data_IF_375001439845
#
_entry.id   IF_375001439845
#
_cell.length_a   1.000
_cell.length_b   1.000
_cell.length_c   1.000
_cell.angle_alpha   90.00
_cell.angle_beta   90.00
_cell.angle_gamma   90.00
#
_symmetry.space_group_name_H-M   'P 1'
#
loop_
_entity.id
_entity.type
_entity.pdbx_description
1 polymer ?
#
# COMPACT_ATOMS: atom_id res chain seq x y z
N UNK A 1 8.85 -14.40 15.86
CA UNK A 1 7.55 -14.49 16.77
C UNK A 1 6.69 -12.99 16.80
N UNK A 2 7.52 -12.05 16.40
CA UNK A 2 7.07 -10.55 16.56
C UNK A 2 6.59 -10.37 15.23
N UNK A 3 6.72 -10.99 14.13
CA UNK A 3 6.27 -10.59 12.74
C UNK A 3 4.70 -11.14 12.79
N UNK A 4 4.22 -11.97 13.74
CA UNK A 4 3.08 -12.93 13.57
C UNK A 4 2.13 -12.26 14.57
N UNK A 5 2.07 -11.56 15.53
CA UNK A 5 1.33 -11.38 16.34
C UNK A 5 1.34 -9.75 15.78
N UNK A 6 2.60 -9.24 15.19
CA UNK A 6 1.93 -8.03 14.14
C UNK A 6 0.93 -7.93 12.81
N UNK A 7 0.86 -9.19 12.22
CA UNK A 7 -0.58 -9.73 11.08
C UNK A 7 -1.38 -9.82 12.08
N UNK A 8 -1.74 -10.23 12.68
CA UNK A 8 -2.55 -10.75 13.91
C UNK A 8 -3.46 -9.42 14.31
N UNK A 9 -2.51 -8.37 14.88
CA UNK A 9 -2.91 -7.45 15.29
C UNK A 9 -3.45 -6.30 14.33
N UNK A 10 -2.90 -6.12 13.02
CA UNK A 10 -3.37 -5.44 12.18
C UNK A 10 -4.62 -5.92 11.38
N UNK A 11 -4.89 -7.75 11.62
CA UNK A 11 -6.06 -8.07 10.69
C UNK A 11 -6.84 -7.58 11.87
N UNK A 12 -6.88 -7.76 13.02
CA UNK A 12 -7.60 -7.09 13.65
C UNK A 12 -8.24 -6.09 14.38
N UNK A 13 -6.82 -4.91 14.10
CA UNK A 13 -7.25 -3.48 13.89
C UNK A 13 -8.25 -3.55 12.57
N UNK A 14 -7.73 -3.97 11.40
CA UNK A 14 -8.74 -3.47 10.12
C UNK A 14 -10.31 -3.66 10.77
N UNK A 15 -10.22 -5.29 11.01
CA UNK A 15 -11.82 -5.54 11.12
C UNK A 15 -12.37 -5.17 12.26
N UNK A 16 -12.18 -4.43 13.42
CA UNK A 16 -12.17 -3.15 14.20
C UNK A 16 -13.01 -2.18 13.77
N UNK A 17 -11.83 -1.76 12.72
CA UNK A 17 -12.25 -0.21 11.69
C UNK A 17 -13.21 -0.82 11.06
N UNK A 18 -13.72 -1.48 10.37
CA UNK A 18 -14.55 -1.50 9.37
C UNK A 18 -15.82 -1.68 9.67
N UNK A 19 -16.26 -2.52 11.21
CA UNK A 19 -17.35 -2.31 11.79
C UNK A 19 -17.65 -1.09 12.29
N UNK A 20 -16.78 -0.14 13.00
CA UNK A 20 -17.32 1.07 13.15
C UNK A 20 -17.30 1.84 11.97
N UNK A 21 -16.88 1.69 10.97
CA UNK A 21 -16.93 2.55 9.71
C UNK A 21 -18.03 1.52 9.08
N UNK A 22 -18.57 1.25 8.75
CA UNK A 22 -19.47 0.01 8.32
C UNK A 22 -20.87 1.54 8.41
N UNK A 23 -21.38 2.28 9.23
CA UNK A 23 -22.46 3.36 8.90
C UNK A 23 -21.85 4.18 8.01
N UNK A 24 -20.51 4.64 7.39
CA UNK A 24 -19.54 5.61 6.80
C UNK A 24 -19.56 4.75 5.44
N UNK A 25 -19.33 3.29 5.27
CA UNK A 25 -19.71 2.06 4.06
C UNK A 25 -21.51 3.00 3.40
N UNK A 26 -22.04 2.99 3.87
CA UNK A 26 -23.82 2.92 3.35
C UNK A 26 -23.41 4.72 2.94
N UNK A 27 -23.30 5.01 4.05
CA UNK A 27 -23.33 6.76 3.35
C UNK A 27 -22.45 7.06 2.29
N UNK A 28 -20.87 6.70 1.40
CA UNK A 28 -20.36 6.54 0.14
C UNK A 28 -21.35 5.70 -0.34
N UNK A 29 -21.90 4.70 -0.22
CA UNK A 29 -22.40 3.93 -1.35
C UNK A 29 -23.99 4.93 -1.74
N UNK A 30 -24.91 5.59 -0.84
CA UNK A 30 -25.61 6.75 -1.51
C UNK A 30 -25.25 7.99 -1.63
N UNK A 31 -23.25 7.72 -2.03
CA UNK A 31 -23.33 9.36 -2.68
C UNK A 31 -22.39 10.27 -2.06
N UNK A 32 -22.54 9.96 -0.09
CA UNK A 32 -22.10 11.45 0.36
C UNK A 32 -20.85 10.84 0.40
N UNK A 33 -19.99 11.54 -0.17
CA UNK A 33 -18.18 11.13 0.13
C UNK A 33 -17.81 12.64 0.54
N UNK A 34 -17.55 13.00 1.78
CA UNK A 34 -16.51 13.62 2.99
C UNK A 34 -14.80 13.61 1.65
N UNK A 35 -14.18 14.64 2.07
CA UNK A 35 -13.06 14.46 1.76
C UNK A 35 -12.24 13.65 2.86
N UNK A 36 -11.25 12.31 2.36
CA UNK A 36 -10.51 11.64 3.48
C UNK A 36 -9.20 11.63 2.97
N UNK A 37 -8.17 11.20 4.07
CA UNK A 37 -6.86 11.61 4.08
C UNK A 37 -6.19 9.89 3.66
N UNK A 38 -4.82 9.56 3.12
CA UNK A 38 -4.41 8.49 3.31
C UNK A 38 -2.96 8.63 3.08
N UNK A 39 -2.28 8.55 4.56
CA UNK A 39 -1.08 8.84 4.56
C UNK A 39 -0.25 7.59 3.93
N UNK A 40 0.60 8.20 2.78
CA UNK A 40 1.99 7.31 2.04
C UNK A 40 3.06 7.72 2.17
N UNK A 41 4.04 6.62 2.12
CA UNK A 41 5.28 6.82 1.90
C UNK A 41 6.05 6.17 0.90
N UNK A 42 6.70 6.43 0.44
CA UNK A 42 7.56 5.47 -0.83
C UNK A 42 8.88 5.31 -0.43
N UNK A 43 9.31 3.88 -0.06
CA UNK A 43 10.84 3.90 0.70
C UNK A 43 11.54 2.79 -1.20
N UNK A 44 12.62 3.53 -1.71
CA UNK A 44 13.14 2.60 -2.81
C UNK A 44 14.72 2.27 -2.11
N UNK A 45 14.37 0.50 -2.37
CA UNK A 45 15.80 -0.25 -1.91
C UNK A 45 17.05 0.64 -2.47
N UNK A 46 18.17 -0.25 -1.74
CA UNK A 46 19.16 -0.26 -2.28
C UNK A 46 19.82 -1.79 -2.78
N UNK A 47 20.53 -1.77 -3.74
CA UNK A 47 20.97 -3.53 -3.67
C UNK A 47 21.96 -3.55 -2.70
N UNK A 48 22.67 -4.82 -2.49
CA UNK A 48 23.80 -5.33 -2.31
C UNK A 48 25.11 -4.61 -1.93
N UNK A 49 25.24 -3.83 -3.16
CA UNK A 49 26.19 -2.32 -3.18
C UNK A 49 26.28 -1.50 -2.85
N UNK A 50 24.92 -1.39 -2.01
CA UNK A 50 24.42 0.35 -1.51
C UNK A 50 24.35 0.96 -2.82
N UNK A 51 23.62 0.47 -3.84
CA UNK A 51 23.22 1.31 -5.13
C UNK A 51 21.38 1.53 -5.00
N UNK A 52 20.88 2.65 -4.70
CA UNK A 52 19.60 2.76 -5.08
C UNK A 52 18.70 2.60 -6.28
N UNK A 53 17.74 1.14 -6.47
CA UNK A 53 17.57 0.78 -7.16
C UNK A 53 16.76 1.50 -8.24
N UNK A 54 16.40 2.52 -8.17
CA UNK A 54 16.22 3.60 -9.26
C UNK A 54 15.91 5.05 -8.61
N UNK A 55 15.67 6.32 -8.90
CA UNK A 55 16.34 7.09 -9.10
C UNK A 55 14.76 7.87 -7.80
N UNK A 56 14.83 8.72 -7.14
CA UNK A 56 13.59 9.30 -6.07
C UNK A 56 12.20 9.91 -7.17
N UNK A 57 13.58 10.85 -8.28
CA UNK A 57 12.47 11.72 -9.52
C UNK A 57 11.56 10.82 -10.20
N UNK A 58 12.33 9.72 -10.83
CA UNK A 58 11.39 8.70 -11.39
C UNK A 58 10.30 8.15 -10.81
N UNK A 59 10.55 7.72 -9.41
CA UNK A 59 9.50 7.07 -8.85
C UNK A 59 7.98 8.29 -8.31
N UNK A 60 8.16 9.82 -8.03
CA UNK A 60 7.15 10.55 -8.05
C UNK A 60 6.17 10.43 -8.75
N UNK A 61 6.04 10.77 -10.26
CA UNK A 61 4.89 10.39 -11.14
C UNK A 61 4.54 9.31 -10.71
N UNK A 62 4.60 8.08 -10.18
CA UNK A 62 3.71 7.14 -9.93
C UNK A 62 2.83 7.22 -8.12
N UNK A 63 3.92 8.11 -7.36
CA UNK A 63 3.14 8.50 -6.31
C UNK A 63 1.73 10.12 -6.83
N UNK A 64 2.12 10.83 -7.64
CA UNK A 64 1.49 11.72 -8.39
C UNK A 64 -0.24 11.30 -9.09
N UNK A 65 0.34 10.28 -9.79
CA UNK A 65 -0.59 9.26 -10.17
C UNK A 65 -1.74 9.00 -9.26
N UNK A 66 -1.15 8.22 -7.94
CA UNK A 66 -1.85 7.72 -6.97
C UNK A 66 -3.15 8.43 -6.28
N UNK A 67 -2.35 10.03 -6.04
CA UNK A 67 -2.99 11.19 -5.08
C UNK A 67 -4.04 11.49 -6.40
N UNK A 68 -3.82 11.36 -8.02
CA UNK A 68 -4.79 12.02 -8.91
C UNK A 68 -5.79 10.80 -9.08
N UNK A 69 -6.05 9.79 -9.29
CA UNK A 69 -6.63 8.57 -9.13
C UNK A 69 -7.85 8.66 -7.49
N UNK A 70 -6.73 8.21 -6.52
CA UNK A 70 -7.60 8.43 -5.52
C UNK A 70 -8.85 9.48 -5.13
N UNK A 71 -8.30 10.55 -4.90
CA UNK A 71 -8.87 11.83 -5.23
C UNK A 71 -9.96 11.84 -5.78
N UNK A 72 -9.67 11.53 -7.29
CA UNK A 72 -10.95 11.16 -8.30
C UNK A 72 -12.05 10.64 -8.01
N UNK A 73 -11.40 9.05 -7.50
CA UNK A 73 -12.37 8.10 -7.87
C UNK A 73 -12.70 7.98 -6.15
N UNK A 74 -12.28 8.15 -5.44
CA UNK A 74 -12.47 8.01 -4.08
C UNK A 74 -13.04 9.16 -3.04
N UNK A 75 -12.06 10.11 -3.43
CA UNK A 75 -12.50 11.28 -2.38
C UNK A 75 -11.46 11.72 -1.55
N UNK A 76 -10.06 10.59 -1.71
CA UNK A 76 -9.46 10.30 -1.32
C UNK A 76 -8.32 11.37 -1.13
N UNK A 77 -7.39 12.31 -0.33
CA UNK A 77 -6.45 12.79 -0.63
C UNK A 77 -5.03 12.32 0.34
N UNK A 78 -4.22 12.10 -1.22
CA UNK A 78 -3.20 11.32 -0.66
C UNK A 78 -1.94 11.84 -0.22
N UNK A 79 -1.65 11.92 1.07
CA UNK A 79 -0.67 13.08 1.65
C UNK A 79 1.25 11.92 1.69
N UNK A 80 2.09 12.91 2.00
CA UNK A 80 3.00 12.05 2.09
C UNK A 80 3.32 11.93 4.17
N UNK A 81 3.49 10.48 4.34
CA UNK A 81 3.68 10.35 5.72
C UNK A 81 5.20 11.19 6.13
N UNK A 82 5.35 11.72 6.23
CA UNK A 82 7.22 13.11 6.68
C UNK A 82 7.09 12.89 5.01
N UNK A 83 8.47 12.49 4.51
CA UNK A 83 9.15 12.53 3.38
C UNK A 83 7.86 11.48 2.13
N UNK A 84 8.15 12.28 0.97
CA UNK A 84 6.67 11.85 -0.11
C UNK A 84 8.03 10.36 -0.59
N UNK A 85 9.03 10.40 -1.33
CA UNK A 85 10.07 9.10 -1.38
C UNK A 85 11.43 9.77 -0.49
N UNK A 86 11.26 8.20 -0.34
CA UNK A 86 13.14 8.39 0.62
C UNK A 86 13.81 7.01 0.12
N UNK A 87 14.92 7.34 -0.03
CA UNK A 87 15.63 6.07 -0.33
C UNK A 87 16.32 5.15 1.17
N UNK A 88 16.26 3.99 1.64
CA UNK A 88 16.75 3.13 2.28
C UNK A 88 18.25 3.56 3.05
N UNK A 89 18.46 3.72 4.02
CA UNK A 89 19.75 4.02 4.57
C UNK A 89 21.14 3.18 3.99
N UNK A 90 20.50 1.94 4.34
CA UNK A 90 21.52 0.89 4.16
C UNK A 90 21.47 0.25 3.20
N UNK A 91 21.81 -0.51 2.68
CA UNK A 91 21.73 -1.66 1.55
C UNK A 91 20.30 -3.17 2.10
N UNK A 92 19.28 -3.29 1.46
CA UNK A 92 18.63 -4.19 1.88
C UNK A 92 19.01 -5.84 1.65
N UNK A 93 18.60 -6.27 2.70
CA UNK A 93 18.78 -7.80 2.58
C UNK A 93 18.43 -8.55 0.83
N UNK A 94 18.66 -9.14 0.47
CA UNK A 94 18.39 -9.94 -0.61
C UNK A 94 16.70 -10.57 -0.34
N UNK A 95 16.78 -10.90 0.57
CA UNK A 95 15.16 -11.18 1.26
C UNK A 95 13.95 -10.47 1.00
N UNK A 96 14.66 -8.93 1.13
CA UNK A 96 13.63 -7.83 0.96
C UNK A 96 13.59 -6.95 -0.86
N UNK A 97 14.58 -7.79 -1.41
CA UNK A 97 14.88 -7.21 -3.10
C UNK A 97 14.14 -7.74 -3.77
N UNK A 98 14.07 -9.23 -3.47
CA UNK A 98 13.70 -10.23 -4.31
C UNK A 98 12.74 -10.86 -3.35
N UNK A 99 11.58 -10.43 -3.77
CA UNK A 99 9.83 -10.96 -3.00
C UNK A 99 9.43 -11.81 -3.64
N UNK A 100 9.15 -13.04 -2.61
CA UNK A 100 8.39 -14.08 -3.13
C UNK A 100 6.78 -13.72 -2.58
N UNK A 101 5.72 -13.36 -3.80
CA UNK A 101 4.30 -13.08 -3.37
C UNK A 101 3.16 -14.11 -3.71
N UNK A 102 3.84 -15.57 -4.13
CA UNK A 102 2.92 -16.65 -4.50
C UNK A 102 2.55 -17.00 -2.60
N UNK A 103 1.63 -18.20 -3.05
CA UNK A 103 1.38 -18.87 -1.28
C UNK A 103 2.69 -18.83 -0.38
N UNK A 104 2.59 -18.04 0.10
CA UNK A 104 4.37 -18.25 0.94
C UNK A 104 4.60 -16.61 1.45
N UNK A 105 3.94 -15.75 0.97
CA UNK A 105 4.10 -14.20 0.89
C UNK A 105 4.49 -13.44 2.44
N UNK A 106 3.35 -14.56 3.31
CA UNK A 106 3.01 -14.56 4.67
C UNK A 106 4.56 -14.96 5.79
N UNK A 107 5.00 -15.91 5.34
CA UNK A 107 6.24 -16.41 5.60
C UNK A 107 7.43 -15.85 4.99
N UNK A 108 7.50 -15.13 4.23
CA UNK A 108 8.53 -14.07 3.87
C UNK A 108 8.34 -12.82 4.73
N UNK A 109 7.40 -12.30 5.48
CA UNK A 109 7.00 -11.33 6.58
C UNK A 109 7.32 -11.85 7.14
N UNK A 110 7.12 -13.28 7.77
CA UNK A 110 7.59 -13.57 9.14
C UNK A 110 9.28 -13.54 9.39
N UNK A 111 10.10 -13.57 8.47
CA UNK A 111 11.38 -13.77 8.30
C UNK A 111 12.10 -12.12 8.09
N UNK A 112 13.58 -12.27 8.06
CA UNK A 112 14.79 -11.19 7.45
C UNK A 112 13.89 -10.05 6.76
N UNK A 113 13.06 -10.11 5.82
CA UNK A 113 12.33 -9.52 4.49
C UNK A 113 11.27 -8.30 5.70
N UNK A 114 10.85 -8.83 6.30
CA UNK A 114 9.30 -8.48 7.07
C UNK A 114 10.12 -7.48 8.22
N UNK A 115 10.98 -8.12 8.87
CA UNK A 115 11.78 -7.15 9.88
C UNK A 115 12.43 -6.22 9.39
N UNK A 116 13.06 -6.30 8.17
CA UNK A 116 13.33 -4.86 7.63
C UNK A 116 12.06 -4.09 6.91
N UNK A 117 11.32 -4.68 6.39
CA UNK A 117 10.52 -3.26 6.23
C UNK A 117 9.98 -3.17 7.24
N UNK A 118 9.54 -3.49 8.16
CA UNK A 118 9.00 -2.73 9.70
C UNK A 118 9.68 -1.97 9.76
N UNK A 119 11.01 -1.81 10.35
CA UNK A 119 11.81 -1.17 10.64
C UNK A 119 12.20 0.41 10.03
N UNK A 120 11.64 0.34 8.58
CA UNK A 120 11.63 1.47 7.29
C UNK A 120 10.47 2.20 7.53
N UNK A 121 9.72 1.09 7.91
CA UNK A 121 7.88 1.67 7.59
C UNK A 121 7.31 3.21 8.39
N UNK A 122 6.64 4.32 7.76
CA UNK A 122 6.34 5.37 7.64
C UNK A 122 5.16 4.79 9.75
N UNK A 123 5.24 5.39 10.80
CA UNK A 123 4.67 5.01 11.36
C UNK A 123 4.02 6.60 12.14
N UNK A 124 2.67 6.36 13.07
CA UNK A 124 2.42 7.60 13.77
C UNK A 124 1.42 6.97 14.70
N UNK A 125 1.34 7.51 16.03
CA UNK A 125 1.13 7.05 17.38
C UNK A 125 -0.05 6.53 17.02
N UNK A 126 -1.50 7.51 16.44
CA UNK A 126 -2.83 6.75 16.19
C UNK A 126 -2.78 5.45 15.65
N UNK A 127 -2.03 5.44 14.27
CA UNK A 127 -1.76 4.23 13.65
C UNK A 127 -1.22 2.79 14.18
N UNK A 128 -0.37 3.13 15.00
CA UNK A 128 0.33 2.08 15.75
C UNK A 128 -0.48 1.44 16.39
N UNK A 129 -0.86 2.08 17.59
CA UNK A 129 -2.03 1.99 18.81
C UNK A 129 -3.22 1.52 18.07
N UNK A 130 -4.05 2.29 17.69
CA UNK A 130 -4.97 1.78 17.25
C UNK A 130 -5.48 1.55 15.40
N UNK A 131 -4.47 1.79 14.87
CA UNK A 131 -4.78 0.77 13.47
C UNK A 131 -5.39 2.64 12.40
N UNK A 132 -6.12 3.12 13.28
CA UNK A 132 -6.73 4.46 12.91
C UNK A 132 -5.86 5.71 11.95
N UNK A 133 -5.91 5.56 10.97
CA UNK A 133 -4.95 6.50 10.10
C UNK A 133 -3.57 6.13 9.94
N UNK A 134 -2.78 4.37 10.25
CA UNK A 134 -1.82 4.26 10.11
C UNK A 134 -1.29 4.55 8.21
N UNK A 135 -0.19 5.17 8.46
CA UNK A 135 0.21 5.18 6.87
C UNK A 135 0.50 4.02 6.16
N UNK A 136 0.87 4.09 4.78
CA UNK A 136 0.82 2.99 3.80
C UNK A 136 2.64 2.96 3.68
N UNK A 137 3.29 2.47 3.94
CA UNK A 137 5.16 2.21 3.10
C UNK A 137 4.74 1.10 1.59
N UNK A 138 5.09 2.40 0.40
CA UNK A 138 5.54 1.09 -0.54
C UNK A 138 6.85 1.46 -0.67
N UNK A 139 7.07 0.46 -0.63
CA UNK A 139 8.60 -0.47 -0.88
C UNK A 139 9.09 -0.80 -2.60
N UNK A 140 10.01 -0.04 -3.20
CA UNK A 140 10.70 -0.83 -4.30
C UNK A 140 11.45 -1.57 -4.43
N UNK A 141 11.29 -2.45 -4.80
CA UNK A 141 11.98 -3.87 -4.72
C UNK A 141 12.23 -4.09 -5.82
N UNK A 142 13.71 -4.86 -5.95
CA UNK A 142 14.45 -5.50 -7.19
C UNK A 142 13.16 -6.41 -8.12
N UNK A 143 13.17 -7.31 -7.42
CA UNK A 143 12.13 -8.51 -8.33
C UNK A 143 11.26 -8.89 -7.34
N UNK A 144 10.04 -8.78 -8.03
CA UNK A 144 8.78 -9.90 -7.50
C UNK A 144 8.37 -11.50 -8.37
N UNK A 145 8.38 -12.50 -7.21
CA UNK A 145 8.06 -13.64 -7.83
C UNK A 145 6.81 -13.72 -8.72
N UNK A 146 6.54 -14.03 -10.04
CA UNK A 146 5.02 -13.55 -10.84
C UNK A 146 4.19 -13.01 -11.29
N UNK A 147 4.42 -11.99 -10.26
CA UNK A 147 4.19 -10.51 -10.05
C UNK A 147 4.84 -9.36 -10.36
N UNK A 148 4.07 -8.15 -10.38
CA UNK A 148 4.80 -6.99 -9.90
C UNK A 148 5.17 -6.05 -9.42
N UNK A 149 4.07 -6.30 -7.93
CA UNK A 149 3.61 -5.75 -6.90
C UNK A 149 2.82 -7.09 -6.59
N UNK A 150 3.23 -6.42 -4.76
CA UNK A 150 2.53 -7.42 -3.82
C UNK A 150 1.99 -6.59 -2.53
N UNK A 151 1.25 -7.09 -1.90
CA UNK A 151 0.76 -6.77 -1.00
C UNK A 151 -0.09 -7.99 -0.26
N UNK A 152 0.08 -7.92 1.37
CA UNK A 152 -0.77 -9.24 2.05
C UNK A 152 -1.68 -8.27 2.64
N UNK A 153 -2.83 -7.42 1.72
CA UNK A 153 -3.84 -7.07 2.28
C UNK A 153 -3.42 -6.45 3.45
N UNK A 154 -4.77 -6.50 4.27
CA UNK A 154 -4.48 -6.20 5.83
C UNK A 154 -3.26 -6.58 6.71
N UNK A 155 -3.12 -7.54 6.59
CA UNK A 155 -1.42 -7.79 7.50
C UNK A 155 -0.67 -7.19 7.83
N UNK A 156 -0.21 -6.18 6.68
CA UNK A 156 0.91 -5.09 6.95
C UNK A 156 0.38 -4.23 6.56
N UNK A 157 0.86 -2.90 7.13
CA UNK A 157 0.68 -1.34 6.40
C UNK A 157 1.51 -0.88 5.53
N UNK A 158 2.14 -1.99 4.59
CA UNK A 158 2.96 -2.02 3.21
C UNK A 158 2.45 -2.97 2.31
N UNK A 159 3.41 -2.15 1.19
CA UNK A 159 3.15 -3.11 0.01
C UNK A 159 4.70 -3.27 -1.23
N UNK A 160 5.13 -4.03 -1.94
CA UNK A 160 6.28 -3.87 -2.58
C UNK A 160 5.75 -3.40 -3.95
N UNK A 161 6.75 -2.87 -4.88
CA UNK A 161 6.74 -2.55 -6.06
C UNK A 161 7.77 -2.68 -6.68
N UNK A 162 7.52 -3.31 -8.01
CA UNK A 162 8.88 -3.89 -8.87
C UNK A 162 9.72 -2.48 -9.36
N UNK A 163 10.77 -2.29 -9.48
CA UNK A 163 11.18 -0.98 -9.82
C UNK A 163 11.23 -0.80 -11.63
N UNK A 164 11.44 -1.73 -12.07
CA UNK A 164 11.76 -1.94 -13.31
C UNK A 164 10.04 -1.66 -13.98
N UNK A 165 8.99 -1.88 -13.36
CA UNK A 165 7.57 -1.78 -13.58
C UNK A 165 7.50 -0.39 -13.36
N UNK A 166 7.49 0.10 -12.39
CA UNK A 166 7.19 1.78 -12.26
C UNK A 166 7.73 2.44 -13.44
N UNK A 167 8.63 2.16 -14.08
CA UNK A 167 9.09 3.04 -15.53
C UNK A 167 7.83 2.81 -16.62
N UNK A 168 7.35 1.65 -16.82
CA UNK A 168 6.25 1.66 -17.58
C UNK A 168 4.94 1.15 -17.20
N UNK A 169 4.82 1.75 -16.02
CA UNK A 169 3.08 1.77 -15.51
C UNK A 169 3.03 2.57 -14.13
N UNK A 170 3.22 3.49 -13.90
CA UNK A 170 2.48 4.38 -12.70
C UNK A 170 1.74 4.13 -11.92
N UNK A 171 0.23 3.34 -12.81
CA UNK A 171 -0.66 2.90 -11.86
C UNK A 171 -0.55 1.59 -10.87
N UNK A 172 0.21 1.02 -11.29
CA UNK A 172 0.84 -0.45 -10.62
C UNK A 172 0.92 0.19 -8.59
N UNK A 173 1.75 1.37 -8.59
CA UNK A 173 1.89 1.58 -7.12
C UNK A 173 0.75 1.62 -6.39
N UNK A 174 -0.39 2.91 -7.07
CA UNK A 174 -1.78 2.76 -6.67
C UNK A 174 -3.07 1.46 -6.51
N UNK A 175 -2.42 0.65 -7.57
CA UNK A 175 -3.14 -0.81 -7.58
C UNK A 175 -2.75 -1.39 -6.27
N UNK A 176 -1.79 -1.52 -5.69
CA UNK A 176 -1.31 -1.97 -4.53
C UNK A 176 -1.64 -2.04 -3.21
N UNK A 177 -1.49 -0.44 -3.31
CA UNK A 177 -1.94 0.41 -2.38
C UNK A 177 -3.93 0.23 -2.18
N UNK A 178 -4.26 0.00 -3.30
CA UNK A 178 -5.65 -0.39 -3.14
C UNK A 178 -6.31 -1.85 -2.30
N UNK A 179 -4.98 -2.62 -2.90
CA UNK A 179 -4.87 -4.03 -2.26
C UNK A 179 -4.76 -3.96 -0.27
N UNK A 180 -3.87 -3.07 -0.21
CA UNK A 180 -3.70 -2.37 1.41
C UNK A 180 -4.78 -2.62 1.74
N UNK A 181 -5.80 -1.54 1.07
CA UNK A 181 -7.05 -1.13 0.82
C UNK A 181 -8.27 -1.80 1.26
N UNK A 182 -7.69 -3.42 1.08
CA UNK A 182 -9.26 -4.13 0.95
C UNK A 182 -9.69 -4.57 -0.01
N UNK A 183 -8.94 -3.60 -1.28
CA UNK A 183 -9.61 -4.15 -2.53
C UNK A 183 -8.93 -5.82 -3.22
N UNK A 184 -9.91 -6.05 -4.10
CA UNK A 184 -9.25 -7.67 -4.93
C UNK A 184 -9.66 -7.15 -5.82
N UNK A 185 -8.73 -8.29 -6.91
CA UNK A 185 -9.05 -8.10 -7.79
C UNK A 185 -10.30 -7.72 -8.87
N UNK A 186 -10.70 -7.07 -9.91
CA UNK A 186 -11.71 -6.99 -10.98
C UNK A 186 -11.46 -6.80 -11.86
N UNK A 187 -12.51 -8.25 -12.51
CA UNK A 187 -12.54 -8.50 -14.26
C UNK A 187 -12.74 -7.72 -15.34
N UNK A 188 -13.66 -6.46 -14.56
CA UNK A 188 -14.16 -5.19 -15.37
C UNK A 188 -13.21 -4.44 -16.11
N UNK A 189 -13.15 -4.18 -17.07
CA UNK A 189 -11.92 -3.02 -17.84
C UNK A 189 -12.08 -1.27 -17.35
N UNK A 190 -10.93 -1.19 -17.72
CA UNK A 190 -10.26 0.01 -17.06
C UNK A 190 -10.15 -0.20 -15.51
N UNK A 191 -10.76 -1.07 -14.48
CA UNK A 191 -11.03 -1.05 -13.47
C UNK A 191 -9.01 -0.72 -12.92
N UNK A 192 -9.26 -0.18 -11.86
CA UNK A 192 -7.87 -0.03 -11.07
C UNK A 192 -7.64 -1.18 -10.95
N UNK A 193 -8.30 -2.43 -10.29
CA UNK A 193 -8.21 -3.57 -9.66
C UNK A 193 -7.97 -4.89 -10.72
N UNK A 194 -7.55 -4.22 -12.35
CA UNK A 194 -7.38 -5.53 -12.95
C UNK A 194 -6.13 -5.90 -13.16
N UNK A 195 -6.03 -7.42 -12.93
CA UNK A 195 -4.46 -7.96 -12.13
C UNK A 195 -3.60 -7.57 -13.55
N UNK A 196 -3.70 -7.33 -14.67
CA UNK A 196 -2.92 -7.07 -15.68
C UNK A 196 -3.10 -5.41 -16.12
N UNK A 197 -2.34 -4.40 -16.30
CA UNK A 197 -2.27 -2.99 -16.67
C UNK A 197 -3.68 -2.40 -15.87
N UNK A 198 -3.56 -2.32 -14.80
CA UNK A 198 -4.09 -1.48 -14.15
C UNK A 198 -4.80 -0.06 -14.97
N UNK A 199 -6.32 -0.35 -14.41
CA UNK A 199 -6.73 0.92 -15.12
C UNK A 199 -6.72 2.31 -14.08
N UNK A 200 -8.06 3.06 -14.23
CA UNK A 200 -7.68 4.24 -13.59
C UNK A 200 -9.37 4.32 -12.58
N UNK A 201 -10.30 3.51 -13.07
CA UNK A 201 -11.46 3.18 -12.58
C UNK A 201 -11.87 2.82 -10.82
N UNK A 202 -12.22 3.35 -10.13
CA UNK A 202 -13.10 2.44 -8.86
C UNK A 202 -14.52 2.45 -8.99
N UNK A 203 -15.33 1.10 -8.95
CA UNK A 203 -16.76 1.16 -8.47
C UNK A 203 -17.35 1.66 -7.59
N UNK A 204 -18.62 2.02 -7.53
CA UNK A 204 -19.03 3.04 -6.00
C UNK A 204 -18.54 2.12 -4.97
N UNK A 205 -19.08 0.83 -5.19
CA UNK A 205 -18.79 -0.36 -4.09
C UNK A 205 -16.78 -0.33 -3.33
N UNK A 206 -16.29 -0.79 -4.48
CA UNK A 206 -14.85 -0.35 -4.53
C UNK A 206 -14.35 0.95 -3.82
N UNK A 207 -14.59 2.12 -4.09
CA UNK A 207 -14.89 3.13 -3.52
C UNK A 207 -15.13 3.42 -2.04
N UNK A 208 -16.05 2.56 -1.84
CA UNK A 208 -16.57 2.40 -0.14
C UNK A 208 -15.82 2.07 0.32
N UNK A 209 -15.43 0.41 -0.11
CA UNK A 209 -14.47 -0.15 0.71
C UNK A 209 -13.11 0.67 1.26
N UNK A 210 -12.50 1.09 0.18
CA UNK A 210 -11.03 1.47 0.00
C UNK A 210 -11.29 2.60 0.85
N UNK A 211 -12.73 3.60 0.82
CA UNK A 211 -12.86 5.05 2.11
C UNK A 211 -12.71 4.24 3.79
N UNK A 212 -13.40 2.96 4.36
CA UNK A 212 -13.39 2.10 5.33
C UNK A 212 -12.27 1.74 5.52
N UNK A 213 -11.42 1.83 5.03
CA UNK A 213 -9.76 0.99 5.19
C UNK A 213 -9.41 1.42 6.69
N UNK A 214 -8.33 1.17 7.60
CA UNK A 214 -7.98 1.56 8.54
C UNK A 214 -6.95 2.80 7.98
N UNK A 215 -6.36 3.04 7.11
CA UNK A 215 -5.49 3.66 6.77
C UNK A 215 -6.21 5.29 6.51
N UNK A 216 -7.59 4.95 5.42
CA UNK A 216 -8.10 6.27 5.38
C UNK A 216 -8.82 6.65 6.01
N UNK A 217 -8.57 7.66 6.75
CA UNK A 217 -9.63 8.66 7.90
C UNK A 217 -9.35 10.04 7.13
N UNK A 218 -10.17 10.60 8.48
CA UNK A 218 -10.78 12.05 8.20
C UNK A 218 -9.60 13.23 8.54
N UNK A 219 -8.23 12.65 8.56
CA UNK A 219 -7.13 13.49 9.32
C UNK A 219 -5.68 12.56 9.25
#
# INVERSE_FOLDING_TARGET
MVGLLWEIFNILKETVNRIIKFPELLLTLLGWRFTKRLKLRIVVLRDERGLPLIGNEEVTPAFDEARRILSRMAGVVVEPAGWRVVTAPHAAPKAALDVHCTDGAWRDDLGQAGDFYRSLMATTTAGTLLGYGAPLTVFIVRSISSHNGCSLGAATDYVTVEARTLKNTRRLLVHEVAHACGLWHSQRPNNLMIPKGPGEELTGWQAAVLRTSRHVTYF
#
